data_IF_822491880866
#
_entry.id   IF_822491880866
#
_cell.length_a   1.000
_cell.length_b   1.000
_cell.length_c   1.000
_cell.angle_alpha   90.00
_cell.angle_beta   90.00
_cell.angle_gamma   90.00
#
_symmetry.space_group_name_H-M   'P 1'
#
loop_
_entity.id
_entity.type
_entity.pdbx_description
1 polymer ?
#
# COMPACT_ATOMS: atom_id res chain seq x y z
N UNK A 1 -4.87 4.89 -17.29
CA UNK A 1 -4.24 4.75 -15.36
C UNK A 1 -3.50 3.08 -15.49
N UNK A 2 -2.32 3.09 -15.30
CA UNK A 2 -1.99 1.28 -14.53
C UNK A 2 -2.37 0.74 -13.54
N UNK A 3 -3.93 0.79 -12.98
CA UNK A 3 -5.04 0.29 -12.52
C UNK A 3 -4.60 -1.14 -12.28
N UNK A 4 -4.62 -2.02 -13.14
CA UNK A 4 -3.99 -3.49 -13.28
C UNK A 4 -2.97 -3.64 -12.21
N UNK A 5 -1.94 -2.58 -12.35
CA UNK A 5 -0.63 -2.81 -11.59
C UNK A 5 -0.75 -2.49 -10.16
N UNK A 6 -1.20 -1.31 -10.06
CA UNK A 6 -2.04 -0.63 -8.41
C UNK A 6 -2.89 -1.76 -7.73
N UNK A 7 -3.85 -2.72 -8.75
CA UNK A 7 -4.35 -3.58 -8.16
C UNK A 7 -3.39 -4.85 -7.51
N UNK A 8 -2.58 -5.39 -8.37
CA UNK A 8 -1.61 -6.55 -8.03
C UNK A 8 -0.40 -6.15 -6.75
N UNK A 9 -0.42 -4.48 -6.84
CA UNK A 9 1.14 -4.61 -5.95
C UNK A 9 0.07 -4.35 -4.37
N UNK A 10 -1.66 -3.36 -4.50
CA UNK A 10 -2.13 -3.76 -3.28
C UNK A 10 -2.56 -4.72 -2.68
N UNK A 11 -3.02 -5.70 -3.29
CA UNK A 11 -3.26 -7.30 -3.37
C UNK A 11 -2.04 -8.04 -2.80
N UNK A 12 -0.76 -7.52 -2.71
CA UNK A 12 0.61 -7.98 -2.16
C UNK A 12 1.04 -7.64 -1.19
N UNK A 13 0.75 -6.55 -0.78
CA UNK A 13 0.95 -5.81 -0.08
C UNK A 13 0.15 -6.02 1.16
N UNK A 14 -1.35 -5.87 1.37
CA UNK A 14 -1.91 -5.99 2.30
C UNK A 14 -2.08 -7.37 2.85
N UNK A 15 -1.75 -8.47 2.27
CA UNK A 15 -1.69 -9.73 3.46
C UNK A 15 0.10 -9.39 4.54
N UNK A 16 0.68 -8.74 3.63
CA UNK A 16 1.83 -8.26 4.04
C UNK A 16 1.73 -7.98 5.35
N UNK A 17 0.77 -6.59 5.24
CA UNK A 17 0.83 -6.04 6.15
C UNK A 17 -0.31 -6.19 7.10
N UNK A 18 -1.09 -7.03 6.82
CA UNK A 18 -2.36 -8.11 8.03
C UNK A 18 -1.19 -8.71 9.07
N UNK A 19 -0.34 -9.47 8.36
CA UNK A 19 0.82 -10.55 8.96
C UNK A 19 1.91 -9.39 9.74
N UNK A 20 2.53 -8.63 9.54
CA UNK A 20 3.09 -7.73 10.09
C UNK A 20 2.92 -7.18 11.08
N UNK A 21 1.35 -6.37 10.96
CA UNK A 21 0.80 -6.05 11.97
C UNK A 21 0.20 -7.04 13.16
N UNK A 22 -0.07 -7.87 12.86
CA UNK A 22 -0.68 -8.77 13.62
C UNK A 22 -0.08 -9.67 14.01
N UNK A 23 0.90 -9.77 13.55
CA UNK A 23 1.97 -10.56 14.40
C UNK A 23 3.00 -9.91 15.12
N UNK A 24 2.71 -8.30 14.95
CA UNK A 24 3.45 -7.76 15.81
C UNK A 24 2.42 -7.71 17.68
N UNK A 25 1.41 -7.77 17.19
CA UNK A 25 0.17 -7.77 18.33
C UNK A 25 0.16 -9.14 18.98
N UNK A 26 0.52 -10.24 18.08
CA UNK A 26 0.69 -11.53 18.85
C UNK A 26 1.53 -11.72 19.45
N UNK A 27 3.14 -11.11 19.22
CA UNK A 27 4.35 -11.20 19.39
C UNK A 27 4.38 -10.80 21.16
N UNK A 28 3.27 -9.63 21.26
CA UNK A 28 3.12 -8.88 22.90
C UNK A 28 2.11 -9.43 23.54
N UNK A 29 1.68 -10.54 23.45
CA UNK A 29 0.90 -11.68 23.90
C UNK A 29 -0.42 -11.28 24.17
N UNK A 30 -1.03 -10.39 22.92
CA UNK A 30 -2.79 -10.21 22.96
C UNK A 30 -3.43 -11.77 22.55
N UNK A 31 -4.58 -11.29 22.00
CA UNK A 31 -5.54 -12.60 21.80
C UNK A 31 -5.20 -12.76 20.43
N UNK A 32 -5.61 -13.87 19.89
CA UNK A 32 -5.43 -14.30 18.44
C UNK A 32 -6.41 -13.48 17.73
N UNK A 33 -7.62 -13.36 18.48
CA UNK A 33 -8.87 -12.62 17.71
C UNK A 33 -8.30 -10.84 17.22
N UNK A 34 -8.22 -10.58 18.85
CA UNK A 34 -7.71 -8.98 18.60
C UNK A 34 -6.37 -8.54 17.86
N UNK A 35 -5.32 -9.62 17.54
CA UNK A 35 -4.23 -9.53 16.77
C UNK A 35 -4.63 -9.36 14.91
N UNK A 36 -5.95 -10.18 14.85
CA UNK A 36 -5.99 -10.58 13.76
C UNK A 36 -6.85 -8.87 13.63
N UNK A 37 -7.60 -8.66 14.14
CA UNK A 37 -8.34 -7.68 13.82
C UNK A 37 -7.85 -6.52 13.68
N UNK A 38 -6.70 -6.41 14.84
CA UNK A 38 -6.07 -4.69 14.77
C UNK A 38 -5.37 -5.24 13.25
N UNK A 39 -4.40 -6.05 12.44
CA UNK A 39 -3.90 -6.44 11.62
C UNK A 39 -4.97 -6.34 9.96
N UNK A 40 -6.38 -6.69 9.76
CA UNK A 40 -6.93 -5.92 9.14
C UNK A 40 -7.70 -4.67 9.28
N UNK A 41 -7.88 -4.04 10.17
CA UNK A 41 -8.06 -2.84 10.48
C UNK A 41 -7.28 -1.90 9.67
N UNK A 42 -6.28 -2.11 10.34
CA UNK A 42 -4.82 -0.82 10.79
C UNK A 42 -4.26 -1.30 8.70
N UNK A 43 -4.24 -2.24 8.42
CA UNK A 43 -3.79 -2.99 7.06
C UNK A 43 -4.51 -1.96 5.98
N UNK A 44 -5.30 -2.31 5.90
CA UNK A 44 -6.86 -1.85 5.39
C UNK A 44 -6.76 -0.26 5.02
N UNK A 45 -6.46 0.58 6.68
CA UNK A 45 -6.14 1.83 6.71
C UNK A 45 -4.92 2.89 5.70
N UNK A 46 -4.27 2.04 6.53
CA UNK A 46 -2.66 2.10 5.76
C UNK A 46 -2.76 1.99 4.01
N UNK A 47 -3.56 1.36 3.48
CA UNK A 47 -3.33 0.92 2.06
C UNK A 47 -4.43 1.90 1.69
N UNK A 48 -5.60 2.00 1.87
CA UNK A 48 -6.29 4.19 1.53
C UNK A 48 -5.54 4.75 2.17
N UNK A 49 -4.72 5.33 2.78
CA UNK A 49 -4.03 6.50 2.40
C UNK A 49 -2.62 6.43 2.09
N UNK A 50 -2.12 5.29 1.40
CA UNK A 50 -1.28 5.31 0.43
C UNK A 50 -1.87 5.58 -1.38
N UNK A 51 -3.15 4.53 -1.32
CA UNK A 51 -3.71 4.82 -2.46
C UNK A 51 -4.18 6.31 -2.88
N UNK A 52 -4.79 6.67 -1.59
CA UNK A 52 -5.31 8.12 -1.87
C UNK A 52 -4.12 9.10 -2.50
N UNK A 53 -2.94 9.18 -1.52
CA UNK A 53 -1.80 9.86 -2.35
C UNK A 53 -1.10 9.68 -3.49
N UNK A 54 -1.14 8.22 -3.76
CA UNK A 54 -0.77 7.84 -4.82
C UNK A 54 -1.88 8.41 -5.98
N UNK A 55 -3.04 8.37 -5.63
CA UNK A 55 -3.95 8.85 -6.93
C UNK A 55 -3.85 10.51 -6.81
N UNK A 56 -3.70 11.33 -5.58
CA UNK A 56 -3.87 12.59 -5.61
C UNK A 56 -2.03 13.23 -6.33
N UNK A 57 -1.11 12.16 -6.12
CA UNK A 57 -0.07 12.79 -7.38
C UNK A 57 -0.06 12.44 -8.34
N UNK A 58 -0.73 11.13 -8.86
CA UNK A 58 -1.06 10.79 -10.24
C UNK A 58 -1.73 11.70 -10.86
N UNK A 59 -2.47 12.32 -10.64
CA UNK A 59 -3.45 13.34 -10.86
C UNK A 59 -2.44 15.08 -10.91
N UNK A 60 -1.81 15.01 -10.17
CA UNK A 60 -1.17 16.23 -10.12
C UNK A 60 -0.25 16.03 -11.18
N UNK A 61 0.49 15.00 -11.95
CA UNK A 61 1.71 14.57 -12.81
C UNK A 61 3.06 14.73 -11.90
N UNK A 62 3.01 14.76 -10.99
CA UNK A 62 4.08 14.43 -10.21
C UNK A 62 4.94 13.26 -10.09
N UNK A 63 6.47 13.32 -10.84
CA UNK A 63 6.63 12.39 -11.00
C UNK A 63 7.30 11.85 -9.39
N UNK A 64 6.96 10.42 -9.87
CA UNK A 64 7.27 9.55 -8.37
C UNK A 64 8.32 8.86 -8.69
N UNK A 65 9.56 8.86 -8.14
CA UNK A 65 10.62 8.04 -8.60
C UNK A 65 10.15 6.70 -8.54
N UNK A 66 9.58 6.14 -7.16
CA UNK A 66 9.04 4.77 -6.86
C UNK A 66 8.30 4.09 -7.76
N UNK A 67 7.12 5.16 -8.08
CA UNK A 67 6.07 5.07 -8.83
C UNK A 67 5.81 4.45 -10.26
N UNK A 68 6.61 4.61 -11.01
CA UNK A 68 7.22 3.97 -12.27
C UNK A 68 5.66 3.88 -13.16
N UNK A 69 4.81 5.27 -12.85
CA UNK A 69 3.48 4.73 -13.25
C UNK A 69 3.60 6.12 -15.30
N UNK A 70 4.57 6.71 -14.89
CA UNK A 70 4.70 7.85 -16.18
C UNK A 70 5.59 7.10 -17.17
N UNK A 71 5.75 7.35 -18.34
CA UNK A 71 7.05 6.74 -18.91
C UNK A 71 8.21 7.80 -18.76
N UNK A 72 9.30 7.14 -18.59
CA UNK A 72 10.21 7.75 -18.19
C UNK A 72 10.28 9.40 -19.28
N UNK A 73 10.48 10.21 -19.24
CA UNK A 73 10.68 11.38 -19.89
C UNK A 73 12.16 10.97 -20.86
N UNK A 74 11.72 10.77 -21.94
CA UNK A 74 13.31 10.25 -22.87
C UNK A 74 13.62 11.87 -23.22
N UNK A 75 14.12 12.30 -22.82
CA UNK A 75 14.90 13.63 -23.20
C UNK A 75 16.10 13.58 -24.38
N UNK A 76 14.56 13.30 -25.39
CA UNK A 76 15.32 13.86 -26.71
C UNK A 76 14.78 14.91 -26.59
N UNK A 77 15.80 15.57 -26.73
CA UNK A 77 16.96 17.48 -26.78
C UNK A 77 17.05 17.04 -27.78
#
# INVERSE_FOLDING_TARGET
MPVKKWITQYSIAWPLLVVLLGGIQYLKGRSTEYSIEFGLIWASVSLAIFAYVRVKNFRRGTDCALCNDLPARDNKQ
#
